data_IF_193441828759
#
_entry.id   IF_193441828759
#
_cell.length_a   1.000
_cell.length_b   1.000
_cell.length_c   1.000
_cell.angle_alpha   90.00
_cell.angle_beta   90.00
_cell.angle_gamma   90.00
#
_symmetry.space_group_name_H-M   'P 1'
#
loop_
_entity.id
_entity.type
_entity.pdbx_description
1 polymer ?
#
# COMPACT_ATOMS: atom_id res chain seq x y z
N UNK A 1 41.57 13.49 25.63
CA UNK A 1 40.30 14.27 26.91
C UNK A 1 39.65 15.71 26.28
N UNK A 2 39.40 15.52 25.29
CA UNK A 2 39.01 16.93 24.25
C UNK A 2 37.00 16.94 23.80
N UNK A 3 36.90 16.14 24.58
CA UNK A 3 35.10 15.82 23.69
C UNK A 3 34.12 16.11 24.63
N UNK A 4 34.76 16.40 26.51
CA UNK A 4 33.79 16.55 27.68
C UNK A 4 33.64 17.72 27.33
N UNK A 5 34.64 18.79 27.40
CA UNK A 5 34.58 20.36 27.51
C UNK A 5 33.14 20.58 26.51
N UNK A 6 33.31 20.36 25.11
CA UNK A 6 32.52 20.90 24.03
C UNK A 6 31.08 20.49 24.19
N UNK A 7 30.47 19.42 25.10
CA UNK A 7 29.76 18.94 25.49
C UNK A 7 28.35 19.60 26.78
N UNK A 8 29.33 19.81 27.82
CA UNK A 8 28.74 20.71 28.75
C UNK A 8 28.66 22.23 28.51
N UNK A 9 29.53 22.60 26.98
CA UNK A 9 28.91 24.08 26.68
C UNK A 9 27.89 24.56 25.76
N UNK A 10 27.92 23.59 25.13
CA UNK A 10 26.69 23.21 23.85
C UNK A 10 25.21 22.95 24.43
N UNK A 11 25.59 21.74 25.89
CA UNK A 11 24.04 21.16 25.65
C UNK A 11 23.85 21.47 27.12
N UNK A 12 24.67 21.33 27.75
CA UNK A 12 24.21 21.50 29.08
C UNK A 12 23.20 22.87 29.54
N UNK A 13 23.74 24.17 29.73
CA UNK A 13 23.02 25.32 29.33
C UNK A 13 22.20 25.29 28.63
N UNK A 14 21.84 24.80 27.48
CA UNK A 14 21.19 24.93 26.48
C UNK A 14 19.64 24.85 26.42
N UNK A 15 18.52 25.37 26.14
CA UNK A 15 17.51 25.01 26.34
C UNK A 15 17.13 23.24 25.70
N UNK A 16 17.90 22.91 24.54
CA UNK A 16 18.01 21.17 24.24
C UNK A 16 17.80 20.63 25.09
N UNK A 17 19.15 21.13 26.03
CA UNK A 17 19.77 20.20 27.00
C UNK A 17 18.58 19.58 28.29
N UNK A 18 18.14 20.49 28.53
CA UNK A 18 17.08 20.71 29.83
C UNK A 18 15.51 19.65 28.93
N UNK A 19 15.42 19.78 27.14
CA UNK A 19 14.32 19.57 26.86
C UNK A 19 14.85 17.71 26.75
N UNK A 20 16.22 17.52 26.15
CA UNK A 20 16.59 16.06 26.22
C UNK A 20 16.12 15.34 27.57
N UNK A 21 16.95 15.85 28.68
CA UNK A 21 17.08 15.20 30.03
C UNK A 21 15.49 15.05 30.34
N UNK A 22 14.38 16.03 30.26
CA UNK A 22 13.12 15.69 30.66
C UNK A 22 12.54 14.53 29.41
N UNK A 23 12.93 14.27 28.11
CA UNK A 23 12.16 13.53 27.70
C UNK A 23 13.81 11.96 27.84
N UNK A 24 14.59 11.59 28.52
CA UNK A 24 15.29 10.85 28.57
C UNK A 24 14.34 10.35 30.28
N UNK A 25 14.31 10.96 31.01
CA UNK A 25 13.90 10.93 32.29
C UNK A 25 11.95 10.64 32.20
N UNK A 26 11.59 10.99 31.24
CA UNK A 26 10.10 10.63 30.61
C UNK A 26 10.36 8.98 30.18
N UNK A 27 11.27 8.97 29.37
CA UNK A 27 11.75 7.33 28.89
C UNK A 27 11.74 6.62 30.05
N UNK A 28 12.64 6.78 31.36
CA UNK A 28 13.02 5.66 32.29
C UNK A 28 11.84 5.58 32.39
N UNK A 29 10.94 6.39 33.00
CA UNK A 29 9.65 6.37 34.00
C UNK A 29 8.71 5.42 32.93
N UNK A 30 8.59 5.78 31.75
CA UNK A 30 7.44 4.79 30.97
C UNK A 30 8.28 3.43 30.75
N UNK A 31 9.12 3.34 30.64
CA UNK A 31 10.07 1.88 30.80
C UNK A 31 9.76 1.12 32.38
N UNK A 32 10.14 1.79 33.51
CA UNK A 32 9.91 1.54 34.67
C UNK A 32 8.19 1.12 35.16
N UNK A 33 7.59 1.79 34.53
CA UNK A 33 5.92 1.88 34.73
C UNK A 33 5.46 0.34 33.49
N UNK A 34 6.08 0.25 32.68
CA UNK A 34 5.77 -0.80 31.96
C UNK A 34 6.66 -2.17 31.73
N UNK A 35 7.04 -2.30 33.04
CA UNK A 35 7.54 -3.40 33.53
C UNK A 35 6.85 -3.52 34.80
N UNK A 36 6.09 -2.67 34.99
CA UNK A 36 5.25 -3.25 36.16
C UNK A 36 3.82 -3.20 35.43
N UNK A 37 3.49 -3.36 34.62
CA UNK A 37 2.09 -3.50 34.10
C UNK A 37 2.38 -4.53 33.24
N UNK A 38 1.14 -5.36 34.09
CA UNK A 38 0.50 -6.66 33.53
C UNK A 38 -0.88 -6.42 32.60
N UNK A 39 -0.74 -6.76 31.74
CA UNK A 39 -2.01 -6.73 31.17
C UNK A 39 -2.66 -7.86 31.03
N UNK A 40 -4.35 -8.07 31.00
CA UNK A 40 -4.92 -9.43 31.81
C UNK A 40 -4.45 -9.86 29.88
N UNK A 41 -4.20 -11.20 30.20
CA UNK A 41 -4.07 -11.83 28.69
C UNK A 41 -2.81 -12.12 28.55
N UNK A 42 -2.15 -11.74 29.28
CA UNK A 42 -0.25 -12.10 29.28
C UNK A 42 0.34 -12.58 29.77
N UNK A 43 -0.39 -14.10 30.68
CA UNK A 43 -0.26 -14.77 31.82
C UNK A 43 0.76 -14.46 32.20
N UNK A 44 0.72 -13.45 33.02
CA UNK A 44 1.64 -12.60 34.21
C UNK A 44 2.60 -11.77 33.02
N UNK A 45 3.09 -12.05 32.09
CA UNK A 45 4.30 -11.05 31.12
C UNK A 45 3.87 -9.55 31.44
N UNK A 46 5.12 -8.82 31.79
CA UNK A 46 5.14 -7.38 31.77
C UNK A 46 5.27 -7.12 30.19
N UNK A 47 4.20 -5.40 30.33
CA UNK A 47 4.32 -5.42 28.77
C UNK A 47 5.60 -5.06 27.78
N UNK A 48 6.85 -4.73 28.82
CA UNK A 48 8.17 -4.65 28.64
C UNK A 48 8.69 -5.72 27.84
N UNK A 49 8.61 -7.18 28.51
CA UNK A 49 8.89 -8.03 28.45
C UNK A 49 8.17 -8.63 26.74
N UNK A 50 6.41 -8.51 26.47
CA UNK A 50 5.90 -8.48 25.63
C UNK A 50 6.69 -7.70 24.19
N UNK A 51 6.52 -6.53 24.28
CA UNK A 51 7.23 -5.50 23.49
C UNK A 51 8.89 -5.70 23.03
N UNK A 52 9.58 -6.10 24.30
CA UNK A 52 11.02 -6.44 23.64
C UNK A 52 11.03 -7.95 23.00
N UNK A 53 10.19 -8.49 23.49
CA UNK A 53 10.11 -9.94 22.34
C UNK A 53 9.60 -9.73 21.16
N UNK A 54 8.64 -8.61 20.79
CA UNK A 54 7.98 -8.71 19.56
C UNK A 54 9.00 -7.66 18.93
N UNK A 55 9.87 -6.84 19.35
CA UNK A 55 10.22 -5.87 18.43
C UNK A 55 11.66 -7.09 18.18
N UNK A 56 12.11 -7.75 18.97
CA UNK A 56 13.40 -8.23 18.70
C UNK A 56 13.18 -9.79 17.55
N UNK A 57 11.79 -10.03 17.77
CA UNK A 57 10.85 -11.12 16.68
C UNK A 57 11.01 -10.50 15.16
N UNK A 58 10.73 -9.13 15.16
CA UNK A 58 10.50 -8.59 13.88
C UNK A 58 11.57 -8.23 13.31
N UNK A 59 12.58 -7.84 13.96
CA UNK A 59 14.16 -7.84 13.30
C UNK A 59 14.43 -9.14 12.89
N UNK A 60 14.69 -9.97 13.61
CA UNK A 60 14.97 -11.41 13.66
C UNK A 60 14.21 -12.06 12.30
N UNK A 61 13.16 -12.04 12.13
CA UNK A 61 12.43 -12.48 11.12
C UNK A 61 12.51 -12.33 9.95
N UNK A 62 13.64 -11.28 9.57
CA UNK A 62 13.16 -10.49 8.20
C UNK A 62 12.49 -9.88 7.56
N UNK A 63 11.44 -9.36 8.15
CA UNK A 63 10.22 -9.34 7.14
C UNK A 63 10.40 -8.11 6.75
N UNK A 64 11.51 -7.01 6.73
CA UNK A 64 12.16 -6.44 5.66
C UNK A 64 12.43 -6.87 4.38
N UNK A 65 12.71 -8.35 4.45
CA UNK A 65 13.04 -8.46 2.72
C UNK A 65 11.43 -8.99 2.12
N UNK A 66 10.88 -9.56 3.75
CA UNK A 66 9.66 -9.94 3.30
C UNK A 66 8.66 -8.76 2.52
N UNK A 67 8.77 -8.31 3.43
CA UNK A 67 7.74 -6.66 2.67
C UNK A 67 8.67 -6.01 1.60
N UNK A 68 9.70 -5.60 1.16
CA UNK A 68 10.34 -5.30 0.27
C UNK A 68 9.88 -6.43 -1.36
N UNK A 69 10.13 -7.74 -0.83
CA UNK A 69 8.90 -8.70 -2.19
C UNK A 69 8.17 -8.13 -1.91
N UNK A 70 7.16 -7.84 -1.34
CA UNK A 70 6.00 -7.82 -1.45
C UNK A 70 5.34 -6.76 -2.37
N UNK A 71 6.19 -5.29 -1.92
CA UNK A 71 6.14 -4.02 -2.23
C UNK A 71 6.55 -4.02 -3.79
N UNK A 72 7.94 -4.48 -4.04
CA UNK A 72 8.13 -5.35 -5.54
C UNK A 72 7.48 -5.37 -6.31
N UNK A 73 6.52 -6.90 -5.78
CA UNK A 73 5.47 -7.30 -6.55
C UNK A 73 4.31 -6.42 -7.08
N UNK A 74 3.76 -5.50 -6.01
CA UNK A 74 2.64 -4.64 -6.33
C UNK A 74 3.29 -3.74 -6.96
N UNK A 75 4.64 -2.96 -7.05
CA UNK A 75 4.94 -1.40 -7.87
C UNK A 75 5.21 -2.20 -9.60
N UNK A 76 5.71 -3.50 -9.68
CA UNK A 76 5.68 -4.37 -10.80
C UNK A 76 4.07 -4.09 -11.60
N UNK A 77 3.38 -4.82 -10.75
CA UNK A 77 1.99 -4.53 -11.15
C UNK A 77 1.53 -3.25 -11.76
N UNK A 78 2.02 -2.24 -11.16
CA UNK A 78 1.47 -0.93 -11.45
C UNK A 78 1.27 -0.51 -12.94
N UNK A 79 2.68 -0.98 -13.28
CA UNK A 79 3.45 -0.50 -14.82
C UNK A 79 2.01 -1.36 -16.04
N UNK A 80 1.69 -2.53 -16.15
CA UNK A 80 0.78 -3.40 -16.52
C UNK A 80 -0.53 -3.14 -16.60
N UNK A 81 -0.71 -2.81 -15.08
CA UNK A 81 -2.10 -2.21 -14.67
C UNK A 81 -2.39 -1.25 -15.31
N UNK A 82 -1.70 -0.24 -15.68
CA UNK A 82 -2.02 1.09 -15.96
C UNK A 82 -2.25 1.22 -17.79
N UNK A 83 -1.29 0.74 -18.32
CA UNK A 83 -1.90 0.41 -19.41
C UNK A 83 -3.10 -0.36 -20.10
N UNK A 84 -3.43 -1.46 -19.45
CA UNK A 84 -4.44 -2.18 -19.25
C UNK A 84 -5.48 -1.42 -18.43
N UNK A 85 -5.66 -0.52 -17.58
CA UNK A 85 -7.08 0.69 -17.66
C UNK A 85 -7.00 1.34 -18.91
N UNK A 86 -5.75 2.18 -19.83
CA UNK A 86 -5.77 3.20 -20.55
C UNK A 86 -6.34 2.29 -21.52
N UNK A 87 -6.19 1.21 -22.09
CA UNK A 87 -6.66 0.38 -23.42
C UNK A 87 -8.06 0.31 -22.99
N UNK A 88 -8.78 0.09 -21.68
CA UNK A 88 -9.77 -0.32 -21.81
C UNK A 88 -10.92 0.93 -22.26
N UNK A 89 -10.34 2.05 -21.80
CA UNK A 89 -10.87 3.25 -22.53
C UNK A 89 -11.42 3.45 -23.44
N UNK A 90 -10.67 2.85 -25.00
CA UNK A 90 -11.32 3.12 -26.53
C UNK A 90 -12.43 2.07 -26.51
N UNK A 91 -12.98 1.05 -25.21
CA UNK A 91 -13.99 0.31 -25.98
C UNK A 91 -14.90 0.76 -25.20
N UNK A 92 -15.28 1.78 -24.29
CA UNK A 92 -16.02 2.26 -23.35
C UNK A 92 -16.79 3.59 -24.46
N UNK A 93 -18.68 3.42 -25.02
CA UNK A 93 -18.52 4.23 -25.52
C UNK A 93 -19.56 5.39 -24.83
N UNK A 94 -18.56 6.81 -24.11
CA UNK A 94 -19.04 7.69 -23.52
C UNK A 94 -18.69 8.90 -24.04
N UNK A 95 -19.28 10.05 -24.60
CA UNK A 95 -18.84 10.64 -25.63
C UNK A 95 -17.96 12.04 -24.69
N UNK A 96 -16.82 12.44 -25.25
CA UNK A 96 -16.13 13.14 -24.77
C UNK A 96 -15.28 12.63 -23.26
N UNK A 97 -15.17 11.36 -23.05
CA UNK A 97 -14.63 10.44 -21.63
C UNK A 97 -12.93 11.09 -22.19
N UNK A 98 -12.69 10.57 -23.43
CA UNK A 98 -11.27 10.54 -23.65
C UNK A 98 -10.63 12.07 -23.26
N UNK A 99 -11.24 12.82 -23.87
CA UNK A 99 -11.01 14.43 -23.79
C UNK A 99 -11.31 15.22 -22.16
N UNK A 100 -11.68 14.61 -21.35
CA UNK A 100 -12.38 15.09 -19.88
C UNK A 100 -10.67 14.21 -19.47
N UNK A 101 -10.71 12.83 -19.86
CA UNK A 101 -8.92 12.12 -18.94
C UNK A 101 -8.30 12.58 -19.76
N UNK A 102 -8.00 12.97 -20.56
CA UNK A 102 -6.01 14.04 -21.36
C UNK A 102 -6.42 15.43 -20.06
N UNK A 103 -7.64 16.24 -20.37
CA UNK A 103 -7.62 17.53 -19.31
C UNK A 103 -7.33 16.86 -17.50
N UNK A 104 -7.73 16.03 -17.33
CA UNK A 104 -7.44 15.29 -15.85
C UNK A 104 -6.05 15.30 -15.55
N UNK A 105 -5.31 14.22 -16.81
CA UNK A 105 -4.25 14.21 -17.20
C UNK A 105 -3.14 15.15 -16.91
N UNK A 106 -3.24 16.25 -17.49
CA UNK A 106 -2.77 17.52 -17.65
C UNK A 106 -2.28 18.28 -16.71
N UNK A 107 -3.97 18.89 -15.51
CA UNK A 107 -4.18 18.57 -14.71
C UNK A 107 -3.26 18.30 -13.18
N UNK A 108 -2.84 17.37 -13.71
CA UNK A 108 -2.31 16.32 -12.48
C UNK A 108 -0.69 15.77 -12.72
N UNK A 109 -0.50 16.30 -13.90
CA UNK A 109 1.21 16.01 -14.45
C UNK A 109 1.59 17.46 -14.62
N UNK A 110 2.98 17.38 -13.41
CA UNK A 110 3.75 18.77 -13.77
C UNK A 110 4.20 19.03 -15.39
N UNK A 111 4.26 20.36 -16.01
CA UNK A 111 4.28 20.37 -17.33
C UNK A 111 5.02 19.42 -18.25
N UNK A 112 6.45 19.38 -17.75
CA UNK A 112 7.57 18.67 -18.56
C UNK A 112 6.86 17.19 -18.85
N UNK A 113 6.60 16.44 -17.57
CA UNK A 113 5.73 14.90 -18.10
C UNK A 113 4.71 15.20 -18.55
N UNK A 114 3.67 15.91 -18.75
CA UNK A 114 3.12 15.97 -19.61
C UNK A 114 3.12 15.79 -21.11
N UNK A 115 4.21 16.65 -21.51
CA UNK A 115 4.47 17.50 -22.60
C UNK A 115 5.33 15.77 -23.27
N UNK A 116 5.84 14.88 -22.75
CA UNK A 116 6.46 13.90 -22.80
C UNK A 116 5.62 12.77 -23.10
N UNK A 117 4.58 12.47 -22.19
CA UNK A 117 3.85 11.38 -22.16
C UNK A 117 2.23 11.41 -23.04
N UNK A 118 1.68 12.70 -23.14
CA UNK A 118 0.16 13.32 -24.07
C UNK A 118 0.02 12.34 -25.19
N UNK A 119 1.27 12.17 -26.02
CA UNK A 119 0.86 12.05 -27.65
C UNK A 119 0.93 10.24 -26.88
N UNK A 120 1.67 9.94 -25.94
CA UNK A 120 1.52 7.94 -25.71
C UNK A 120 0.03 7.61 -25.39
N UNK A 121 0.11 8.72 -24.43
CA UNK A 121 -1.31 8.28 -23.77
C UNK A 121 -2.64 8.59 -25.08
N UNK A 122 -2.90 9.82 -25.87
CA UNK A 122 -3.32 10.03 -26.33
C UNK A 122 -4.23 8.27 -27.36
N UNK A 123 -2.58 8.30 -27.80
CA UNK A 123 -2.44 6.79 -29.25
C UNK A 123 -3.37 5.49 -28.51
N UNK A 124 -2.93 5.38 -26.96
CA UNK A 124 -3.68 4.66 -26.18
C UNK A 124 -4.94 4.67 -26.03
N UNK A 125 -5.57 5.57 -25.80
CA UNK A 125 -7.02 5.43 -24.97
C UNK A 125 -8.04 6.03 -26.40
N UNK A 126 -7.29 6.41 -27.67
CA UNK A 126 -8.21 6.65 -28.55
C UNK A 126 -8.43 5.95 -30.04
N UNK A 127 -7.08 4.26 -29.88
CA UNK A 127 -7.16 3.51 -30.91
C UNK A 127 -7.35 2.06 -30.09
N UNK A 128 -8.11 1.59 -30.00
CA UNK A 128 -8.54 0.21 -29.57
C UNK A 128 -7.44 -1.12 -29.69
N UNK A 129 -6.48 -1.09 -28.24
CA UNK A 129 -5.51 -2.24 -28.38
C UNK A 129 -5.77 -3.56 -28.01
N UNK A 130 -6.52 -4.59 -28.00
CA UNK A 130 -6.31 -5.81 -28.05
C UNK A 130 -5.27 -7.17 -27.24
N UNK A 131 -4.39 -6.76 -27.99
CA UNK A 131 -3.22 -7.06 -27.72
C UNK A 131 -2.33 -6.36 -26.53
N UNK A 132 -2.33 -5.45 -26.55
CA UNK A 132 -2.17 -4.33 -25.01
C UNK A 132 -2.75 -4.68 -24.06
N UNK A 133 -4.03 -4.79 -24.35
CA UNK A 133 -5.03 -4.83 -23.05
C UNK A 133 -5.45 -6.63 -22.56
N UNK A 134 -4.75 -7.73 -23.49
CA UNK A 134 -4.76 -9.08 -22.87
C UNK A 134 -3.36 -9.31 -22.40
N UNK A 135 -1.86 -8.28 -22.67
CA UNK A 135 -1.09 -8.43 -22.31
C UNK A 135 -0.77 -7.97 -21.32
N UNK A 136 -1.20 -6.69 -20.90
CA UNK A 136 -1.48 -6.09 -19.53
C UNK A 136 -2.47 -6.64 -18.60
N UNK A 137 -3.41 -6.99 -18.78
CA UNK A 137 -4.12 -7.98 -18.11
C UNK A 137 -3.49 -9.35 -17.43
N UNK A 138 -3.17 -10.24 -18.34
CA UNK A 138 -2.40 -11.37 -17.75
C UNK A 138 -0.67 -10.80 -16.89
N UNK A 139 -0.11 -9.75 -17.60
CA UNK A 139 0.90 -9.29 -16.52
C UNK A 139 0.55 -9.34 -15.11
N UNK A 140 -0.60 -7.85 -14.98
CA UNK A 140 -1.06 -7.50 -14.25
C UNK A 140 -1.32 -8.72 -12.78
N UNK A 141 -1.99 -9.52 -13.73
CA UNK A 141 -2.66 -10.57 -12.57
C UNK A 141 -1.36 -11.39 -12.10
N UNK A 142 -0.35 -11.80 -13.03
CA UNK A 142 0.66 -12.51 -12.34
C UNK A 142 1.42 -11.55 -11.25
N UNK A 143 1.66 -10.61 -11.42
CA UNK A 143 2.58 -9.73 -10.26
C UNK A 143 1.40 -9.36 -9.37
N UNK A 144 0.19 -9.11 -9.32
CA UNK A 144 -0.67 -9.19 -8.19
C UNK A 144 -0.78 -10.17 -8.01
N UNK A 145 -1.10 -11.73 -7.95
CA UNK A 145 -0.65 -12.81 -7.65
C UNK A 145 0.06 -13.15 -6.58
N UNK A 146 1.83 -12.85 -7.52
CA UNK A 146 2.85 -13.09 -6.49
C UNK A 146 2.91 -12.25 -5.36
N UNK A 147 2.45 -10.52 -5.43
CA UNK A 147 2.06 -9.79 -4.61
C UNK A 147 1.82 -10.47 -2.88
N UNK A 148 0.21 -11.14 -3.42
CA UNK A 148 -0.71 -11.65 -2.51
C UNK A 148 -0.21 -13.04 -2.20
N UNK A 149 0.58 -13.73 -2.59
CA UNK A 149 1.18 -15.16 -2.50
C UNK A 149 2.35 -14.61 -1.32
N UNK A 150 3.30 -13.29 -1.15
CA UNK A 150 4.12 -12.91 -0.09
C UNK A 150 3.45 -12.29 0.78
N UNK A 151 1.83 -11.83 0.70
CA UNK A 151 1.45 -11.48 1.72
C UNK A 151 0.66 -12.66 2.85
N UNK A 152 -0.15 -13.42 2.13
CA UNK A 152 -0.59 -14.47 2.51
C UNK A 152 0.62 -15.30 3.24
N UNK A 153 1.62 -15.95 2.66
CA UNK A 153 2.97 -16.04 3.04
C UNK A 153 3.29 -15.79 4.34
N UNK A 154 3.79 -13.94 4.65
CA UNK A 154 4.11 -13.48 5.70
C UNK A 154 3.11 -13.46 7.04
N UNK A 155 1.73 -13.74 6.52
CA UNK A 155 0.75 -13.64 7.51
C UNK A 155 0.88 -15.19 8.09
N UNK A 156 0.67 -16.35 7.08
CA UNK A 156 1.11 -17.52 7.50
C UNK A 156 2.45 -18.17 8.00
N UNK A 157 3.38 -17.61 8.15
CA UNK A 157 4.59 -17.59 8.92
C UNK A 157 4.48 -17.69 10.60
N UNK A 158 3.51 -17.07 10.92
CA UNK A 158 3.37 -16.45 12.00
C UNK A 158 2.61 -18.23 13.04
N UNK A 159 1.63 -18.70 12.70
CA UNK A 159 0.86 -20.08 12.69
C UNK A 159 1.86 -21.10 12.53
N UNK A 160 1.88 -21.87 13.78
CA UNK A 160 2.82 -23.24 13.72
C UNK A 160 2.17 -24.18 13.06
N UNK A 161 1.73 -24.18 11.75
CA UNK A 161 0.97 -25.10 10.89
C UNK A 161 1.94 -25.66 9.57
N UNK A 162 2.99 -26.37 9.49
CA UNK A 162 3.47 -27.04 8.85
C UNK A 162 2.39 -27.76 7.24
N UNK A 163 1.37 -27.27 7.36
CA UNK A 163 0.73 -27.86 5.95
C UNK A 163 1.23 -26.64 4.74
N UNK A 164 1.95 -27.41 3.55
CA UNK A 164 2.13 -27.26 2.36
C UNK A 164 1.34 -27.54 1.70
N UNK A 165 0.69 -26.34 1.50
CA UNK A 165 -0.78 -26.55 0.31
C UNK A 165 0.07 -26.70 -0.71
N UNK A 166 -0.05 -27.30 -1.64
CA UNK A 166 0.53 -27.24 -3.05
C UNK A 166 0.39 -26.17 -3.86
N UNK A 167 1.13 -25.45 -4.17
CA UNK A 167 1.52 -24.58 -4.53
C UNK A 167 0.74 -23.96 -5.90
N UNK A 168 0.08 -25.10 -6.43
CA UNK A 168 -1.26 -24.70 -7.22
C UNK A 168 -2.52 -23.83 -6.44
N UNK A 169 -2.91 -24.56 -5.58
CA UNK A 169 -3.81 -24.58 -4.41
C UNK A 169 -3.80 -22.71 -3.97
N UNK A 170 -2.79 -22.59 -3.50
CA UNK A 170 -2.52 -21.31 -3.33
C UNK A 170 -2.58 -20.25 -4.62
N UNK A 171 -1.84 -20.31 -5.42
CA UNK A 171 -2.04 -19.36 -6.80
C UNK A 171 -3.83 -19.46 -7.25
N UNK A 172 -4.28 -20.58 -7.18
CA UNK A 172 -5.52 -20.58 -7.85
C UNK A 172 -6.52 -19.59 -6.84
N UNK A 173 -6.37 -19.96 -5.55
CA UNK A 173 -7.09 -18.93 -4.12
C UNK A 173 -6.68 -17.42 -4.33
N UNK A 174 -5.73 -16.96 -5.22
CA UNK A 174 -4.63 -15.61 -5.15
C UNK A 174 -5.43 -14.78 -5.89
N UNK A 175 -5.71 -15.84 -7.42
CA UNK A 175 -6.40 -15.33 -8.45
C UNK A 175 -7.70 -15.20 -8.43
N UNK A 176 -8.57 -16.07 -7.16
CA UNK A 176 -9.84 -15.82 -7.10
C UNK A 176 -9.74 -14.89 -6.24
N UNK A 177 -9.15 -14.22 -5.18
CA UNK A 177 -9.40 -12.71 -4.33
C UNK A 177 -9.09 -12.06 -5.18
N UNK A 178 -8.12 -11.78 -5.69
CA UNK A 178 -8.00 -10.99 -6.91
C UNK A 178 -9.67 -10.51 -7.93
N UNK A 179 -9.87 -11.40 -8.43
CA UNK A 179 -10.95 -11.67 -9.63
C UNK A 179 -12.28 -10.93 -8.67
N UNK A 180 -12.32 -11.42 -7.60
CA UNK A 180 -13.17 -10.71 -6.59
C UNK A 180 -13.34 -9.53 -6.02
N UNK A 181 -12.13 -9.17 -5.69
CA UNK A 181 -12.15 -7.62 -5.60
C UNK A 181 -12.09 -6.45 -6.19
N UNK A 182 -11.70 -7.14 -7.67
CA UNK A 182 -11.81 -6.67 -9.17
C UNK A 182 -13.37 -6.50 -9.14
N UNK A 183 -14.12 -7.58 -9.29
CA UNK A 183 -15.99 -7.66 -9.28
C UNK A 183 -16.40 -6.61 -8.01
N UNK A 184 -15.86 -6.62 -6.44
CA UNK A 184 -16.26 -5.51 -5.67
C UNK A 184 -16.50 -4.24 -6.38
N UNK A 185 -14.93 -3.89 -7.06
CA UNK A 185 -14.82 -2.99 -7.25
C UNK A 185 -15.67 -2.23 -7.99
N UNK A 186 -15.77 -2.87 -9.15
CA UNK A 186 -17.03 -2.78 -10.50
C UNK A 186 -18.25 -2.74 -10.05
N UNK A 187 -18.81 -3.08 -9.04
CA UNK A 187 -19.99 -3.22 -8.37
C UNK A 187 -20.17 -1.72 -7.52
N UNK A 188 -19.28 -1.50 -6.51
CA UNK A 188 -19.23 -0.34 -5.94
C UNK A 188 -18.92 0.67 -7.25
N UNK A 189 -17.83 0.98 -7.79
CA UNK A 189 -18.32 1.60 -8.94
C UNK A 189 -19.46 2.46 -9.72
N UNK A 190 -20.42 1.13 -10.26
CA UNK A 190 -21.94 1.00 -10.27
C UNK A 190 -22.40 1.43 -9.65
N UNK A 191 -22.66 1.29 -8.17
CA UNK A 191 -23.58 1.88 -7.12
C UNK A 191 -23.42 3.37 -7.03
N UNK A 192 -22.08 3.79 -6.97
CA UNK A 192 -21.67 5.47 -7.25
C UNK A 192 -22.38 6.01 -7.93
N UNK A 193 -21.96 5.05 -9.66
CA UNK A 193 -22.88 6.16 -10.66
C UNK A 193 -24.15 6.32 -10.82
N UNK A 194 -24.54 5.02 -10.56
CA UNK A 194 -26.45 5.57 -9.92
C UNK A 194 -27.00 6.25 -9.10
N UNK A 195 -26.15 5.93 -8.01
CA UNK A 195 -26.17 7.55 -6.83
C UNK A 195 -26.26 8.51 -7.47
N UNK A 196 -24.95 9.36 -8.37
CA UNK A 196 -25.17 10.45 -8.87
C UNK A 196 -26.75 10.29 -9.95
N UNK A 197 -26.97 9.41 -10.99
CA UNK A 197 -27.95 9.74 -11.63
C UNK A 197 -29.17 9.87 -11.08
N UNK A 198 -29.48 9.59 -10.07
CA UNK A 198 -30.49 9.65 -9.04
C UNK A 198 -30.93 11.07 -8.70
N UNK A 199 -29.34 11.03 -8.15
CA UNK A 199 -29.52 12.71 -7.85
C UNK A 199 -29.87 13.88 -8.73
N UNK A 200 -29.12 13.58 -10.48
CA UNK A 200 -29.17 14.55 -10.82
C UNK A 200 -30.94 14.31 -12.00
N UNK A 201 -31.12 13.19 -11.65
CA UNK A 201 -32.87 13.29 -11.93
C UNK A 201 -34.07 13.88 -11.13
N UNK A 202 -32.99 13.62 -9.24
CA UNK A 202 -34.25 14.43 -8.20
C UNK A 202 -33.95 16.40 -8.67
N UNK A 203 -32.62 16.98 -8.63
CA UNK A 203 -32.72 17.71 -8.80
C UNK A 203 -33.22 18.57 -10.10
N UNK A 204 -33.23 17.86 -11.09
CA UNK A 204 -34.16 18.18 -12.68
C UNK A 204 -35.62 18.38 -12.46
N UNK A 205 -36.09 17.91 -11.23
CA UNK A 205 -37.67 17.36 -11.06
C UNK A 205 -38.16 18.21 -10.03
N UNK A 206 -37.19 18.93 -9.29
CA UNK A 206 -37.53 19.59 -7.95
C UNK A 206 -37.11 21.44 -8.47
#
# INVERSE_FOLDING_TARGET
MKNHFLWNILFEDSWIGRRLDKLIELGFRIIRWSKKVVVPGFDGIPLYDVMTFFLKSLVKGNIGAKASGIAYNFLAAIFPGIIMLFTIIPFIPIENFQIMLMGLLEDFLPNEIWRVVNKTVEDIITRPRGGLLSIGFIMALYFCSNGISGLTNAFDSSILNFKTRSWFKQKAVNIFLILLYTILLIVAIGLISLGSLTFSFLNEHH
#
